data_IF_348931711559
#
_entry.id   IF_348931711559
#
_cell.length_a   1.000
_cell.length_b   1.000
_cell.length_c   1.000
_cell.angle_alpha   90.00
_cell.angle_beta   90.00
_cell.angle_gamma   90.00
#
_symmetry.space_group_name_H-M   'P 1'
#
loop_
_entity.id
_entity.type
_entity.pdbx_description
1 polymer ?
#
# COMPACT_ATOMS: atom_id res chain seq x y z
N UNK A 1 14.96 -17.01 -12.28
CA UNK A 1 14.27 -18.35 -12.39
C UNK A 1 14.96 -19.18 -11.23
N UNK A 2 14.23 -19.68 -10.29
CA UNK A 2 14.87 -20.45 -9.45
C UNK A 2 15.91 -21.81 -9.60
N UNK A 3 16.69 -21.89 -9.07
CA UNK A 3 17.58 -23.02 -9.62
C UNK A 3 17.52 -24.04 -8.52
N UNK A 4 17.30 -23.58 -7.11
CA UNK A 4 17.54 -24.89 -5.93
C UNK A 4 15.69 -25.05 -5.21
N UNK A 5 16.47 -26.15 -4.47
CA UNK A 5 14.88 -26.14 -3.92
C UNK A 5 14.40 -25.48 -2.22
N UNK A 6 14.40 -24.35 -2.55
CA UNK A 6 14.01 -23.58 -1.42
C UNK A 6 12.92 -22.62 -1.97
N UNK A 7 11.79 -23.62 -0.76
CA UNK A 7 10.09 -22.87 -1.05
C UNK A 7 10.13 -21.39 -0.30
N UNK A 8 11.22 -21.37 0.29
CA UNK A 8 10.57 -19.35 1.15
C UNK A 8 10.07 -18.39 0.13
N UNK A 9 9.62 -17.63 0.11
CA UNK A 9 9.41 -16.58 -0.44
C UNK A 9 9.84 -15.62 -0.97
N UNK A 10 10.49 -15.17 0.05
CA UNK A 10 11.48 -14.50 0.18
C UNK A 10 13.03 -14.46 0.50
N UNK A 11 14.15 -14.32 0.11
CA UNK A 11 15.34 -14.59 0.53
C UNK A 11 15.96 -13.81 1.63
N UNK A 12 14.68 -12.39 1.81
CA UNK A 12 15.37 -11.53 2.91
C UNK A 12 16.20 -11.94 4.56
N UNK A 13 17.00 -11.91 5.35
CA UNK A 13 17.62 -12.41 6.91
C UNK A 13 17.09 -12.24 7.57
N UNK A 14 15.68 -11.34 7.50
CA UNK A 14 14.49 -11.38 8.76
C UNK A 14 13.42 -11.36 7.59
N UNK A 15 12.36 -12.27 8.41
CA UNK A 15 11.26 -12.68 8.00
C UNK A 15 10.37 -12.83 8.99
N UNK A 16 9.33 -11.99 9.19
CA UNK A 16 7.63 -12.74 10.13
C UNK A 16 6.74 -11.89 9.95
N UNK A 17 5.45 -11.94 10.65
CA UNK A 17 4.40 -11.03 10.71
C UNK A 17 4.58 -10.69 12.76
N UNK A 18 3.73 -9.60 12.35
CA UNK A 18 3.59 -9.10 13.81
C UNK A 18 2.54 -9.85 14.92
N UNK A 19 3.43 -10.67 15.80
CA UNK A 19 2.17 -11.01 16.97
C UNK A 19 1.17 -9.69 17.28
N UNK A 20 -0.51 -10.64 17.01
CA UNK A 20 -1.65 -9.63 17.69
C UNK A 20 -1.65 -8.75 16.01
N UNK A 21 -0.84 -8.90 15.10
CA UNK A 21 -1.32 -7.90 13.90
C UNK A 21 -0.74 -6.57 13.64
N UNK A 22 -0.56 -5.97 12.25
CA UNK A 22 -0.07 -4.57 12.07
C UNK A 22 -0.70 -3.66 13.00
N UNK A 23 -1.65 -3.55 13.42
CA UNK A 23 -2.45 -2.28 14.02
C UNK A 23 -1.68 -2.36 15.31
N UNK A 24 -1.89 -3.11 16.26
CA UNK A 24 -1.17 -2.42 17.40
C UNK A 24 0.25 -1.83 17.40
N UNK A 25 1.29 -2.10 16.19
CA UNK A 25 2.39 -1.03 15.90
C UNK A 25 2.44 0.14 15.43
N UNK A 26 0.93 0.47 14.64
CA UNK A 26 0.92 1.61 14.58
C UNK A 26 -0.01 2.77 15.87
N UNK A 27 -0.76 1.59 16.29
CA UNK A 27 -0.78 2.36 17.61
C UNK A 27 0.30 3.04 18.69
N UNK A 28 0.85 2.08 18.62
CA UNK A 28 2.49 2.98 19.20
C UNK A 28 2.99 3.67 18.80
N UNK A 29 3.44 3.73 17.32
CA UNK A 29 4.08 4.53 16.57
C UNK A 29 3.09 6.07 16.59
N UNK A 30 2.21 6.04 17.14
CA UNK A 30 1.09 6.89 16.56
C UNK A 30 0.55 7.49 18.28
N UNK A 31 0.97 6.96 19.14
CA UNK A 31 0.51 7.10 20.73
C UNK A 31 1.07 8.61 21.22
N UNK A 32 1.45 9.12 20.73
CA UNK A 32 1.40 10.50 20.80
C UNK A 32 1.46 11.70 19.72
N UNK A 33 0.78 11.28 18.65
CA UNK A 33 0.19 12.13 17.68
C UNK A 33 -1.11 12.02 18.10
N UNK A 34 -1.61 13.42 17.28
CA UNK A 34 -3.43 14.05 17.04
C UNK A 34 -3.67 13.15 15.69
N UNK A 35 -4.50 12.01 15.49
CA UNK A 35 -4.95 11.27 14.48
C UNK A 35 -6.15 11.35 14.39
N UNK A 36 -6.57 12.48 12.99
CA UNK A 36 -8.17 12.56 12.57
C UNK A 36 -8.16 10.93 11.53
N UNK A 37 -9.37 10.58 11.48
CA UNK A 37 -9.50 9.55 11.16
C UNK A 37 -11.33 9.94 10.09
N UNK A 38 -11.53 9.04 8.71
CA UNK A 38 -12.30 9.50 7.61
C UNK A 38 -12.01 10.77 7.97
N UNK A 39 -11.01 11.72 7.61
CA UNK A 39 -10.94 12.94 7.17
C UNK A 39 -9.72 12.70 5.69
N UNK A 40 -10.63 13.46 4.38
CA UNK A 40 -9.74 13.46 3.27
C UNK A 40 -8.94 15.13 3.13
N UNK A 41 -7.75 15.17 3.19
CA UNK A 41 -6.84 16.22 2.87
C UNK A 41 -7.07 16.91 2.14
N UNK A 42 -7.90 16.45 0.66
CA UNK A 42 -7.99 16.94 -0.61
C UNK A 42 -9.21 17.65 -0.34
N UNK A 43 -10.08 17.35 0.36
CA UNK A 43 -11.13 17.52 0.45
C UNK A 43 -11.35 19.53 1.01
N UNK A 44 -10.27 19.87 1.70
CA UNK A 44 -10.20 20.96 2.62
C UNK A 44 -8.58 21.70 2.21
N UNK A 45 -7.53 21.54 1.23
CA UNK A 45 -6.31 21.81 0.97
C UNK A 45 -6.33 22.83 1.94
N UNK A 46 -6.81 23.81 1.71
CA UNK A 46 -6.79 25.27 1.95
C UNK A 46 -6.46 25.66 3.79
N UNK A 47 -7.55 24.57 4.52
CA UNK A 47 -7.78 24.80 5.88
C UNK A 47 -6.06 23.84 6.01
N UNK A 48 -5.71 22.85 5.73
CA UNK A 48 -4.71 22.11 6.33
C UNK A 48 -3.63 23.01 5.85
N UNK A 49 -3.25 23.18 4.95
CA UNK A 49 -2.68 24.44 4.60
C UNK A 49 -1.99 25.48 5.29
N UNK A 50 -3.21 26.02 5.90
CA UNK A 50 -2.98 26.91 7.30
C UNK A 50 -2.72 26.69 8.72
N UNK A 51 -2.73 25.23 9.04
CA UNK A 51 -2.71 24.94 10.25
C UNK A 51 -1.41 23.75 10.32
N UNK A 52 -0.67 23.61 9.35
CA UNK A 52 0.50 23.20 9.09
C UNK A 52 2.27 23.70 8.40
N UNK A 53 3.16 24.14 9.39
CA UNK A 53 4.25 24.99 8.48
C UNK A 53 4.62 23.72 7.60
N UNK A 54 4.54 22.40 7.75
CA UNK A 54 4.80 21.67 6.39
C UNK A 54 3.85 20.36 6.71
N UNK A 55 3.75 19.92 5.33
CA UNK A 55 2.77 18.89 4.95
C UNK A 55 3.81 17.40 4.49
N UNK A 56 3.19 16.24 5.04
CA UNK A 56 4.39 15.29 4.27
C UNK A 56 2.65 14.79 3.42
N UNK A 57 2.92 14.71 2.36
CA UNK A 57 1.47 14.00 1.73
C UNK A 57 1.90 12.93 0.99
N UNK A 58 1.15 11.80 1.10
CA UNK A 58 1.35 10.33 0.86
C UNK A 58 0.63 10.06 0.10
N UNK A 59 -0.51 10.36 -0.74
CA UNK A 59 -1.59 10.25 -1.17
C UNK A 59 -0.83 10.72 -2.61
N UNK A 60 -2.53 10.17 -3.80
CA UNK A 60 -1.48 9.98 -4.91
C UNK A 60 -1.12 11.50 -5.83
N UNK A 61 0.03 11.82 -6.20
CA UNK A 61 0.59 13.14 -6.51
C UNK A 61 -0.66 13.68 -7.68
N UNK A 62 -0.64 12.77 -8.30
CA UNK A 62 -1.59 13.65 -9.67
C UNK A 62 -3.06 14.11 -8.78
N UNK A 63 -3.74 13.82 -7.81
CA UNK A 63 -4.51 13.37 -7.21
C UNK A 63 -5.01 15.33 -6.53
N UNK A 64 -3.49 14.99 -6.07
CA UNK A 64 -3.16 16.40 -5.24
C UNK A 64 -3.12 17.63 -6.07
N UNK A 65 -2.91 17.72 -7.40
CA UNK A 65 -2.80 18.27 -8.23
C UNK A 65 -4.11 18.39 -9.57
N UNK A 66 -5.22 17.91 -9.14
CA UNK A 66 -6.25 17.95 -9.62
C UNK A 66 -6.54 17.32 -11.02
N UNK A 67 -5.58 16.22 -11.10
CA UNK A 67 -5.34 15.51 -12.52
C UNK A 67 -5.03 16.72 -13.84
N UNK A 68 -4.34 17.73 -13.26
CA UNK A 68 -3.99 18.63 -14.67
C UNK A 68 -3.68 17.93 -15.40
N UNK A 69 -2.72 17.29 -15.51
CA UNK A 69 -2.22 16.13 -17.09
C UNK A 69 -3.15 15.26 -17.25
N UNK A 70 -3.93 14.41 -16.30
CA UNK A 70 -4.34 13.14 -16.16
C UNK A 70 -4.27 12.41 -15.25
N UNK A 71 -5.01 11.00 -14.75
CA UNK A 71 -4.62 10.51 -13.82
C UNK A 71 -3.63 9.54 -14.22
N UNK A 72 -3.04 9.05 -13.69
CA UNK A 72 -1.72 8.25 -13.05
C UNK A 72 -2.62 6.68 -13.51
N UNK A 73 -1.67 5.78 -13.91
CA UNK A 73 -2.90 4.76 -14.11
C UNK A 73 -2.18 3.60 -12.92
N UNK A 74 -3.08 2.92 -12.33
CA UNK A 74 -2.65 1.95 -11.54
C UNK A 74 -3.12 0.64 -11.66
N UNK A 75 -3.04 -0.53 -11.16
CA UNK A 75 -4.05 -1.96 -11.01
C UNK A 75 -4.79 -1.60 -10.01
N UNK A 76 -5.86 -1.99 -9.48
CA UNK A 76 -6.74 -2.12 -8.65
C UNK A 76 -7.01 -3.52 -8.26
N UNK A 77 -7.19 -3.86 -6.86
CA UNK A 77 -7.85 -4.66 -6.48
C UNK A 77 -9.34 -5.02 -5.76
N UNK A 78 -10.62 -6.08 -5.95
CA UNK A 78 -11.19 -6.51 -5.00
C UNK A 78 -11.03 -7.27 -4.22
N UNK A 79 -11.51 -7.56 -2.98
CA UNK A 79 -11.36 -8.60 -1.91
C UNK A 79 -13.01 -9.45 -1.84
N UNK A 80 -12.91 -10.22 -2.05
CA UNK A 80 -14.19 -10.88 -1.34
C UNK A 80 -13.60 -11.56 -0.11
N UNK A 81 -14.29 -11.82 1.05
CA UNK A 81 -14.63 -12.22 2.23
C UNK A 81 -15.11 -13.59 2.06
N UNK A 82 -14.87 -14.28 2.69
CA UNK A 82 -15.63 -15.97 3.36
C UNK A 82 -15.26 -16.20 4.43
N UNK A 83 -15.94 -16.41 5.34
CA UNK A 83 -16.04 -17.61 6.85
C UNK A 83 -16.81 -18.88 6.42
N UNK A 84 -15.78 -19.38 6.53
CA UNK A 84 -16.03 -21.12 6.30
C UNK A 84 -16.02 -21.60 8.02
N UNK A 85 -16.91 -22.90 8.17
CA UNK A 85 -16.95 -23.80 8.97
C UNK A 85 -15.97 -24.41 8.80
N UNK A 86 -14.46 -24.84 8.61
CA UNK A 86 -13.46 -25.43 8.68
C UNK A 86 -12.45 -25.19 9.23
N UNK A 87 -11.53 -26.09 10.04
CA UNK A 87 -10.11 -25.33 10.83
C UNK A 87 -9.11 -25.06 9.66
N UNK A 88 -9.31 -25.42 8.93
CA UNK A 88 -8.35 -25.05 7.45
C UNK A 88 -8.61 -25.44 6.13
N UNK A 89 -8.57 -24.32 5.12
CA UNK A 89 -9.55 -24.54 4.11
C UNK A 89 -7.97 -25.09 2.94
N UNK A 90 -6.89 -24.75 2.98
CA UNK A 90 -5.66 -24.67 1.94
C UNK A 90 -4.41 -24.97 2.44
N UNK A 91 -4.56 -24.72 4.14
CA UNK A 91 -3.14 -25.12 4.53
C UNK A 91 -1.85 -24.30 4.17
N UNK A 92 -2.01 -22.84 3.31
CA UNK A 92 -1.02 -22.31 3.21
C UNK A 92 -1.03 -20.77 3.43
N UNK A 93 -0.68 -19.97 3.75
CA UNK A 93 -1.49 -18.44 4.15
C UNK A 93 -1.64 -17.93 3.04
N UNK A 94 -0.97 -17.60 1.81
CA UNK A 94 -1.40 -17.84 0.07
C UNK A 94 -1.00 -18.53 -0.65
N UNK A 95 -2.28 -19.24 -1.88
CA UNK A 95 -2.20 -20.07 -2.47
C UNK A 95 -2.77 -18.86 -3.76
N UNK A 96 -1.98 -19.01 -4.88
CA UNK A 96 -1.52 -18.31 -5.94
C UNK A 96 -2.24 -19.18 -7.26
N UNK A 97 -3.11 -18.01 -8.22
CA UNK A 97 -3.91 -19.11 -9.27
C UNK A 97 -3.87 -18.52 -10.50
N UNK A 98 -2.83 -19.15 -11.02
CA UNK A 98 -2.34 -18.67 -12.46
C UNK A 98 -2.81 -19.41 -14.00
N UNK A 99 -4.28 -19.99 -13.52
CA UNK A 99 -4.61 -20.15 -14.50
C UNK A 99 -5.96 -19.00 -15.38
N UNK A 100 -5.80 -18.96 -16.50
CA UNK A 100 -6.60 -17.99 -17.36
C UNK A 100 -7.76 -17.97 -17.18
N UNK A 101 -8.06 -18.96 -16.67
CA UNK A 101 -9.89 -19.50 -16.88
C UNK A 101 -10.32 -19.32 -15.27
N UNK A 102 -9.27 -18.80 -14.42
CA UNK A 102 -9.63 -18.58 -12.96
C UNK A 102 -9.50 -17.11 -12.85
N UNK A 103 -11.01 -16.48 -11.83
CA UNK A 103 -11.28 -15.25 -12.26
C UNK A 103 -10.28 -14.04 -11.31
N UNK A 104 -9.58 -15.44 -10.08
CA UNK A 104 -9.37 -14.58 -8.76
C UNK A 104 -7.34 -14.87 -9.12
N UNK A 105 -6.21 -14.33 -8.86
CA UNK A 105 -5.00 -14.57 -8.74
C UNK A 105 -4.85 -15.02 -7.16
N UNK A 106 -5.78 -14.86 -6.12
CA UNK A 106 -4.74 -15.48 -4.69
C UNK A 106 -5.96 -15.98 -4.10
N UNK A 107 -6.14 -16.76 -3.38
CA UNK A 107 -6.81 -16.96 -1.93
C UNK A 107 -5.81 -16.72 -1.08
N UNK A 108 -5.80 -16.16 0.11
CA UNK A 108 -5.70 -15.83 1.37
C UNK A 108 -6.05 -16.65 2.76
N UNK A 109 -5.85 -17.25 3.62
CA UNK A 109 -6.34 -17.92 4.74
C UNK A 109 -5.26 -16.97 5.39
N UNK A 110 -5.90 -16.41 6.40
CA UNK A 110 -5.39 -15.69 7.60
C UNK A 110 -4.55 -16.42 8.58
N UNK A 111 -5.04 -17.50 9.10
CA UNK A 111 -5.08 -18.01 10.20
C UNK A 111 -4.16 -18.93 10.32
N UNK A 112 -2.76 -18.92 8.93
CA UNK A 112 -1.68 -19.40 8.84
C UNK A 112 -0.67 -18.27 8.90
N UNK A 113 -0.72 -16.79 9.17
CA UNK A 113 0.10 -15.90 9.53
C UNK A 113 0.18 -15.55 11.07
N UNK A 114 -0.40 -16.51 11.89
CA UNK A 114 -0.36 -16.22 13.31
C UNK A 114 -0.74 -17.56 13.85
N UNK A 115 -1.12 -18.40 13.22
CA UNK A 115 -1.26 -19.98 13.17
C UNK A 115 -2.32 -19.92 14.69
N UNK A 116 -3.15 -19.55 14.28
CA UNK A 116 -4.43 -19.28 15.52
C UNK A 116 -5.14 -20.56 14.99
N UNK A 117 -5.62 -21.35 16.41
CA UNK A 117 -6.57 -22.68 16.36
C UNK A 117 -7.92 -22.15 16.76
N UNK A 118 -8.34 -22.65 15.53
CA UNK A 118 -10.57 -22.29 15.45
C UNK A 118 -10.90 -23.06 14.46
N UNK A 119 -12.46 -23.33 14.98
CA UNK A 119 -13.08 -23.95 14.02
C UNK A 119 -13.43 -23.84 13.01
N UNK A 120 -12.96 -22.41 12.53
CA UNK A 120 -13.23 -21.71 11.35
C UNK A 120 -12.13 -20.98 10.79
N UNK A 121 -12.55 -20.62 9.48
CA UNK A 121 -11.46 -20.14 9.05
C UNK A 121 -11.76 -18.62 8.24
N UNK A 122 -11.02 -17.59 8.26
CA UNK A 122 -11.65 -16.17 7.20
C UNK A 122 -10.29 -16.49 5.70
N UNK A 123 -10.87 -16.24 4.85
CA UNK A 123 -10.67 -16.15 3.29
C UNK A 123 -10.47 -14.83 3.16
N UNK A 124 -9.38 -14.01 2.08
CA UNK A 124 -9.83 -13.19 0.96
C UNK A 124 -9.01 -13.39 0.01
N UNK A 125 -10.70 -14.06 -1.14
CA UNK A 125 -10.38 -14.33 -2.29
C UNK A 125 -9.81 -12.58 -2.98
N UNK A 126 -8.70 -12.66 -3.80
CA UNK A 126 -8.18 -11.61 -4.49
C UNK A 126 -8.39 -11.53 -6.14
N UNK A 127 -9.49 -10.35 -6.63
CA UNK A 127 -9.75 -10.04 -8.02
C UNK A 127 -8.55 -9.28 -8.71
N UNK A 128 -7.94 -9.37 -9.65
CA UNK A 128 -7.36 -7.95 -10.19
C UNK A 128 -8.53 -7.06 -10.65
N UNK A 129 -8.69 -5.30 -10.75
CA UNK A 129 -9.62 -4.85 -11.40
C UNK A 129 -8.74 -3.86 -12.43
N UNK A 130 -9.22 -3.56 -13.24
CA UNK A 130 -8.88 -2.31 -14.12
C UNK A 130 -9.02 -1.14 -12.73
N UNK A 131 -8.10 -0.05 -13.38
CA UNK A 131 -8.38 1.51 -12.08
C UNK A 131 -9.08 2.19 -12.61
N UNK A 132 -9.86 2.71 -11.72
CA UNK A 132 -10.20 4.13 -12.49
C UNK A 132 -10.15 5.45 -11.21
N UNK A 133 -10.40 6.47 -11.44
CA UNK A 133 -10.44 7.61 -9.84
C UNK A 133 -11.65 7.06 -8.72
N UNK A 134 -12.42 6.39 -9.34
CA UNK A 134 -13.52 5.86 -7.95
C UNK A 134 -12.90 4.36 -6.91
N UNK A 135 -11.66 3.81 -7.64
CA UNK A 135 -10.93 3.04 -6.82
C UNK A 135 -9.66 3.12 -6.28
N UNK A 136 -9.50 2.41 -5.16
CA UNK A 136 -7.53 2.16 -4.49
C UNK A 136 -6.63 2.03 -5.51
N UNK A 137 -5.95 3.17 -5.50
CA UNK A 137 -4.84 2.58 -6.13
C UNK A 137 -3.53 1.57 -5.66
N UNK A 138 -3.29 0.31 -5.90
CA UNK A 138 -3.00 -0.52 -5.31
C UNK A 138 -1.24 -0.68 -5.71
N UNK A 139 -1.16 -0.93 -7.39
CA UNK A 139 0.24 -1.23 -7.90
C UNK A 139 0.35 -0.14 -9.12
N UNK A 140 1.41 0.49 -8.99
CA UNK A 140 1.78 1.67 -10.40
C UNK A 140 1.80 1.05 -11.41
N UNK A 141 1.37 1.44 -12.80
CA UNK A 141 1.43 0.90 -13.87
C UNK A 141 3.03 1.27 -14.10
N UNK A 142 4.07 0.75 -14.33
CA UNK A 142 5.40 1.10 -14.88
C UNK A 142 5.62 1.01 -15.87
N UNK A 143 5.05 2.52 -17.35
CA UNK A 143 4.92 2.29 -18.70
C UNK A 143 5.69 3.58 -18.84
N UNK A 144 6.11 3.63 -20.17
CA UNK A 144 6.76 4.76 -20.90
C UNK A 144 5.67 6.26 -20.79
N UNK A 145 4.44 6.24 -20.73
CA UNK A 145 3.28 6.78 -20.71
C UNK A 145 3.46 7.38 -19.32
N UNK A 146 3.26 6.79 -18.31
CA UNK A 146 3.18 7.02 -16.49
C UNK A 146 4.21 7.73 -16.20
N UNK A 147 5.49 6.98 -16.77
CA UNK A 147 6.42 7.74 -16.57
C UNK A 147 7.01 9.15 -16.55
N UNK A 148 6.63 9.35 -18.33
CA UNK A 148 6.32 10.51 -18.34
C UNK A 148 5.61 11.39 -17.99
N UNK A 149 4.39 11.01 -17.51
CA UNK A 149 3.30 11.30 -16.64
C UNK A 149 3.48 11.62 -15.60
N UNK A 150 4.30 10.82 -14.92
CA UNK A 150 4.47 11.42 -13.60
C UNK A 150 5.86 12.49 -13.36
N UNK A 151 6.39 12.39 -14.46
CA UNK A 151 8.12 13.35 -14.09
C UNK A 151 6.81 14.92 -14.06
N UNK A 152 5.64 15.53 -14.88
CA UNK A 152 5.31 16.33 -14.79
C UNK A 152 4.68 17.01 -13.83
N UNK A 153 3.97 15.69 -12.73
CA UNK A 153 3.36 16.20 -11.52
C UNK A 153 4.66 16.20 -10.60
N UNK A 154 6.10 15.50 -10.73
CA UNK A 154 7.40 15.96 -10.01
C UNK A 154 7.83 17.23 -10.12
N UNK A 155 7.92 17.58 -11.44
CA UNK A 155 8.09 18.72 -11.79
C UNK A 155 7.20 20.19 -10.90
N UNK A 156 5.76 19.61 -10.44
CA UNK A 156 5.26 20.84 -10.07
C UNK A 156 5.34 20.25 -8.47
N UNK A 157 5.62 18.98 -8.07
CA UNK A 157 6.17 19.12 -6.27
C UNK A 157 6.76 19.78 -6.14
N UNK A 158 8.37 19.60 -6.99
CA UNK A 158 9.05 20.47 -6.63
C UNK A 158 9.11 22.05 -6.65
N UNK A 159 8.41 22.66 -7.01
CA UNK A 159 7.50 24.11 -6.83
C UNK A 159 6.92 24.20 -5.03
N UNK A 160 6.45 23.47 -4.63
CA UNK A 160 6.01 23.24 -2.94
C UNK A 160 7.33 23.41 -2.35
N UNK A 161 7.08 24.00 -2.06
CA UNK A 161 8.86 24.61 -0.93
C UNK A 161 8.15 23.77 0.42
N UNK A 162 6.59 23.85 1.11
CA UNK A 162 6.14 23.29 1.99
C UNK A 162 5.89 22.17 2.51
N UNK A 163 5.32 21.12 1.31
CA UNK A 163 5.51 19.66 1.03
C UNK A 163 6.02 18.69 0.32
N UNK A 164 6.35 17.92 1.33
CA UNK A 164 7.00 16.66 0.75
C UNK A 164 6.33 15.51 0.22
N UNK A 165 6.31 15.29 -1.50
CA UNK A 165 5.17 14.28 -1.32
C UNK A 165 6.73 12.73 -0.93
N UNK A 166 5.98 11.77 -0.81
CA UNK A 166 6.52 10.28 -0.32
C UNK A 166 5.30 8.99 -0.13
N UNK A 167 6.03 7.90 0.23
CA UNK A 167 4.96 6.85 -0.18
C UNK A 167 4.92 6.45 -1.74
N UNK A 168 4.35 4.91 -1.38
CA UNK A 168 4.27 4.58 -2.78
C UNK A 168 3.65 5.47 -3.96
N UNK A 169 2.21 5.83 -3.16
CA UNK A 169 1.27 6.91 -4.21
C UNK A 169 1.55 8.67 -4.36
N UNK A 170 2.89 9.20 -3.54
CA UNK A 170 3.37 10.27 -3.89
C UNK A 170 4.27 10.33 -4.36
N UNK A 171 5.14 8.93 -4.34
CA UNK A 171 6.35 8.66 -5.11
C UNK A 171 6.46 7.96 -6.60
N UNK A 172 4.88 7.33 -6.89
CA UNK A 172 4.56 6.78 -7.57
C UNK A 172 5.46 5.55 -8.38
N UNK A 173 5.63 4.92 -6.82
CA UNK A 173 6.67 3.40 -6.90
C UNK A 173 6.32 2.40 -6.11
N UNK A 174 6.39 1.18 -6.35
CA UNK A 174 5.89 0.06 -5.53
C UNK A 174 7.59 -0.28 -4.57
N UNK A 175 6.94 0.13 -3.23
CA UNK A 175 7.49 -0.27 -2.24
C UNK A 175 7.03 -1.48 -1.35
N UNK A 176 7.89 -2.63 -0.97
CA UNK A 176 8.00 -3.56 0.13
C UNK A 176 7.64 -2.44 1.91
N UNK A 177 7.05 -2.91 2.91
CA UNK A 177 7.08 -2.30 3.98
C UNK A 177 8.84 -1.98 4.44
N UNK A 178 9.40 -2.59 4.64
CA UNK A 178 10.86 -2.52 5.06
C UNK A 178 11.68 -1.02 3.72
N UNK A 179 11.48 -1.50 2.34
CA UNK A 179 12.33 0.04 2.23
C UNK A 179 11.25 1.40 2.68
N UNK A 180 9.80 1.55 2.32
CA UNK A 180 9.18 2.42 2.88
C UNK A 180 9.24 3.00 4.09
N UNK A 181 9.77 2.29 5.27
CA UNK A 181 10.30 2.80 6.62
C UNK A 181 11.02 3.06 6.46
N UNK A 182 12.64 3.12 5.66
CA UNK A 182 13.76 3.39 5.48
C UNK A 182 14.04 4.62 5.31
N UNK A 183 13.07 4.78 3.74
CA UNK A 183 12.62 5.77 3.32
C UNK A 183 12.40 7.05 3.98
N UNK A 184 11.43 6.39 5.03
CA UNK A 184 10.73 7.53 5.75
C UNK A 184 11.57 8.11 7.10
N UNK A 185 12.53 7.09 7.41
CA UNK A 185 13.24 7.31 8.26
C UNK A 185 14.42 7.89 7.90
N UNK A 186 14.77 8.55 6.73
CA UNK A 186 15.76 8.49 6.04
C UNK A 186 15.38 10.47 5.97
N UNK A 187 13.94 10.20 5.05
CA UNK A 187 13.40 11.72 5.44
C UNK A 187 13.08 12.62 6.16
N UNK A 188 12.88 11.69 7.77
CA UNK A 188 13.05 11.90 8.78
C UNK A 188 14.40 12.55 9.35
N UNK A 189 15.15 11.79 9.31
CA UNK A 189 16.86 12.33 9.57
C UNK A 189 17.34 13.99 8.69
N UNK A 190 16.76 14.70 7.82
CA UNK A 190 17.13 14.81 7.06
C UNK A 190 16.47 16.43 7.44
N UNK A 191 15.14 16.42 6.93
CA UNK A 191 14.06 17.14 7.75
C UNK A 191 14.16 17.66 9.82
N UNK A 192 14.45 16.91 10.42
CA UNK A 192 14.74 16.91 12.18
C UNK A 192 15.94 17.59 12.23
N UNK A 193 16.82 17.63 11.24
CA UNK A 193 18.72 18.30 11.91
C UNK A 193 18.27 19.60 11.68
#
# INVERSE_FOLDING_TARGET
MRFIYDNNYFSDPYQGIPKGGYTPIFEKLLAHCEVELNTDFLSDKEYFHKIAKKIIFTGAIDSYFDYAFGALEYRSLRFEERILECENYQGVAVMNFTDLEIPYTRIIEHKHFEFVDSPSTILSIEFPLSWDISKEPFYPINDEKNAALYAKYKALSQKQSNIIFGGRLGAYQYFDMDKIISEALSLAKKELQ
#
